data_IF_600343201172
#
_entry.id   IF_600343201172
#
_cell.length_a   1.000
_cell.length_b   1.000
_cell.length_c   1.000
_cell.angle_alpha   90.00
_cell.angle_beta   90.00
_cell.angle_gamma   90.00
#
_symmetry.space_group_name_H-M   'P 1'
#
loop_
_entity.id
_entity.type
_entity.pdbx_description
1 polymer ?
#
# COMPACT_ATOMS: atom_id res chain seq x y z
N UNK A 1 -13.79 -13.27 12.43
CA UNK A 1 -13.11 -12.56 12.97
C UNK A 1 -13.24 -11.24 12.60
N UNK A 2 -12.95 -10.42 13.23
CA UNK A 2 -13.69 -9.02 13.36
C UNK A 2 -12.67 -8.60 13.13
N UNK A 3 -12.24 -7.43 11.90
CA UNK A 3 -10.90 -6.94 11.25
C UNK A 3 -11.50 -5.46 11.33
N UNK A 4 -10.48 -4.46 11.79
CA UNK A 4 -10.36 -3.28 11.54
C UNK A 4 -9.66 -2.80 9.78
N UNK A 5 -10.66 -2.14 8.98
CA UNK A 5 -9.51 -1.87 8.10
C UNK A 5 -9.43 -0.54 8.03
N UNK A 6 -8.27 0.42 8.32
CA UNK A 6 -8.26 2.03 7.85
C UNK A 6 -8.07 2.30 6.59
N UNK A 7 -8.10 3.50 5.86
CA UNK A 7 -8.31 3.41 4.68
C UNK A 7 -9.20 3.08 3.50
N UNK A 8 -10.54 2.29 4.69
CA UNK A 8 -11.41 1.54 3.80
C UNK A 8 -11.95 1.98 2.53
N UNK A 9 -12.91 3.52 2.45
CA UNK A 9 -12.64 3.97 1.13
C UNK A 9 -11.62 4.44 0.01
N UNK A 10 -10.23 4.02 -0.02
CA UNK A 10 -8.98 3.83 -0.91
C UNK A 10 -8.92 2.83 -1.42
N UNK A 11 -8.38 3.16 -2.07
CA UNK A 11 -8.10 1.70 -3.54
C UNK A 11 -7.56 0.49 -3.09
N UNK A 12 -7.23 0.47 -1.96
CA UNK A 12 -6.20 -1.20 -1.67
C UNK A 12 -7.09 -1.57 -0.53
N UNK A 13 -7.62 -0.37 0.31
CA UNK A 13 -8.84 -0.51 1.72
C UNK A 13 -10.01 -1.38 1.10
N UNK A 14 -10.75 -0.44 -0.29
CA UNK A 14 -11.73 -1.49 -0.27
C UNK A 14 -12.24 -2.48 -1.41
N UNK A 15 -10.24 -3.06 -1.64
CA UNK A 15 -10.81 -4.39 -2.35
C UNK A 15 -10.01 -5.24 -1.29
N UNK A 16 -9.31 -5.11 -0.24
CA UNK A 16 -9.19 -5.87 0.54
C UNK A 16 -10.51 -6.04 1.49
N UNK A 17 -10.78 -5.25 2.04
CA UNK A 17 -12.66 -5.15 2.51
C UNK A 17 -13.54 -6.27 1.65
N UNK A 18 -13.55 -6.16 0.31
CA UNK A 18 -14.41 -7.36 -0.54
C UNK A 18 -13.95 -8.42 -0.03
N UNK A 19 -12.68 -8.69 -0.24
CA UNK A 19 -11.78 -9.87 -0.34
C UNK A 19 -12.05 -10.87 1.56
N UNK A 20 -12.36 -10.00 2.21
CA UNK A 20 -12.41 -10.23 3.57
C UNK A 20 -13.85 -10.76 4.03
N UNK A 21 -14.72 -9.69 3.43
CA UNK A 21 -16.05 -10.05 3.59
C UNK A 21 -16.27 -11.77 2.94
N UNK A 22 -15.87 -11.94 1.36
CA UNK A 22 -15.83 -13.13 0.88
C UNK A 22 -15.30 -14.40 1.52
N UNK A 23 -14.64 -14.19 2.21
CA UNK A 23 -13.93 -14.77 3.51
C UNK A 23 -14.52 -15.05 4.64
N UNK A 24 -15.93 -14.35 4.50
CA UNK A 24 -16.65 -14.24 6.32
C UNK A 24 -16.53 -13.42 7.10
N UNK A 25 -15.06 -12.68 6.52
CA UNK A 25 -14.85 -11.49 8.28
C UNK A 25 -15.99 -10.87 8.43
N UNK A 26 -16.00 -10.71 9.72
CA UNK A 26 -16.56 -8.94 10.00
C UNK A 26 -15.65 -7.85 9.74
N UNK A 27 -16.17 -6.85 9.04
CA UNK A 27 -15.06 -5.93 8.62
C UNK A 27 -15.74 -4.27 9.30
N UNK A 28 -15.58 -3.27 10.23
CA UNK A 28 -14.96 -2.44 10.47
C UNK A 28 -14.11 -1.34 9.58
N UNK A 29 -14.89 -0.80 8.84
CA UNK A 29 -13.23 -0.29 7.95
C UNK A 29 -13.87 1.63 8.10
N UNK A 30 -12.80 2.29 8.21
CA UNK A 30 -12.36 4.10 8.46
C UNK A 30 -11.90 4.34 7.72
N UNK A 31 -12.52 5.76 7.38
CA UNK A 31 -11.79 6.86 6.33
C UNK A 31 -11.88 7.98 6.53
N UNK A 32 -11.52 9.06 6.27
CA UNK A 32 -11.47 10.28 6.09
C UNK A 32 -12.21 10.95 5.73
N UNK A 33 -12.28 10.44 4.07
CA UNK A 33 -12.89 10.47 2.64
C UNK A 33 -11.83 11.98 2.52
N UNK A 34 -10.88 12.46 3.11
CA UNK A 34 -10.61 13.73 2.72
C UNK A 34 -10.52 13.79 0.31
N UNK A 35 -9.94 14.98 0.43
CA UNK A 35 -10.27 15.53 -1.39
C UNK A 35 -8.71 15.74 -1.75
N UNK A 36 -7.95 14.99 -1.23
CA UNK A 36 -6.48 14.58 -1.86
C UNK A 36 -6.38 14.53 -3.10
N UNK A 37 -7.54 13.75 -3.38
CA UNK A 37 -8.15 12.84 -4.89
C UNK A 37 -9.82 12.93 -4.88
N UNK A 38 -10.25 13.06 -6.16
CA UNK A 38 -11.93 12.99 -6.05
C UNK A 38 -12.37 11.62 -4.73
N UNK A 39 -13.20 12.80 -4.49
CA UNK A 39 -13.80 11.58 -3.31
C UNK A 39 -14.69 11.03 -3.82
N UNK A 40 -15.81 11.63 -5.09
CA UNK A 40 -16.12 10.17 -5.59
C UNK A 40 -16.18 9.53 -5.51
N UNK A 41 -15.19 9.02 -6.44
CA UNK A 41 -14.14 7.40 -6.40
C UNK A 41 -14.22 6.52 -5.37
N UNK A 42 -13.99 7.76 -3.84
CA UNK A 42 -13.96 7.36 -2.40
C UNK A 42 -15.26 6.34 -2.44
N UNK A 43 -15.91 7.31 -2.17
CA UNK A 43 -18.12 6.72 -2.73
C UNK A 43 -18.11 5.50 -2.93
N UNK A 44 -17.93 5.86 -4.92
CA UNK A 44 -17.87 4.48 -5.57
C UNK A 44 -17.49 2.99 -5.16
N UNK A 45 -16.15 3.32 -4.39
CA UNK A 45 -15.24 1.87 -3.69
C UNK A 45 -16.16 1.30 -2.85
N UNK A 46 -16.55 2.43 -1.75
CA UNK A 46 -17.43 1.89 -1.06
C UNK A 46 -18.73 1.22 -1.14
N UNK A 47 -19.03 2.30 -2.14
CA UNK A 47 -21.01 1.61 -2.55
C UNK A 47 -20.74 -0.07 -3.20
N UNK A 48 -19.78 -0.16 -3.44
CA UNK A 48 -19.40 -1.85 -3.54
C UNK A 48 -19.43 -2.97 -2.66
N UNK A 49 -19.51 -2.24 -1.65
CA UNK A 49 -19.45 -3.17 -0.40
C UNK A 49 -20.12 -2.83 0.92
N UNK A 50 -21.03 -1.18 0.68
CA UNK A 50 -21.28 -0.60 1.94
C UNK A 50 -22.63 -1.42 2.57
N UNK A 51 -23.48 -2.03 1.98
CA UNK A 51 -24.46 -3.29 2.25
C UNK A 51 -24.33 -4.79 2.67
N UNK A 52 -23.10 -4.70 2.44
CA UNK A 52 -22.64 -6.03 2.64
C UNK A 52 -22.97 -5.82 4.73
N UNK A 53 -23.97 -7.18 5.35
CA UNK A 53 -24.49 -7.64 6.35
C UNK A 53 -22.86 -7.42 7.51
N UNK A 54 -22.07 -7.88 6.79
CA UNK A 54 -20.62 -8.01 7.86
C UNK A 54 -19.49 -6.84 7.92
N UNK A 55 -20.03 -5.61 7.04
CA UNK A 55 -19.43 -4.55 7.14
C UNK A 55 -20.09 -3.35 7.41
N UNK A 56 -19.32 -2.62 8.64
CA UNK A 56 -20.00 -1.52 8.67
C UNK A 56 -18.82 -0.58 8.48
N UNK A 57 -19.07 0.90 7.85
CA UNK A 57 -18.01 2.02 7.97
C UNK A 57 -18.70 3.34 8.62
N UNK A 58 -17.52 3.77 9.30
CA UNK A 58 -17.39 5.08 9.87
C UNK A 58 -16.39 5.76 9.74
N UNK A 59 -17.11 7.35 9.21
CA UNK A 59 -16.18 8.11 8.85
C UNK A 59 -15.69 9.14 9.63
N UNK A 60 -13.93 8.77 9.91
CA UNK A 60 -12.69 9.35 11.20
C UNK A 60 -11.61 9.24 10.54
N UNK A 61 -10.85 10.62 11.17
CA UNK A 61 -10.01 10.19 10.61
C UNK A 61 -8.62 9.80 11.70
N UNK A 62 -7.52 9.17 11.33
CA UNK A 62 -6.87 8.87 12.14
C UNK A 62 -5.80 9.59 13.14
N UNK A 63 -5.97 10.59 12.74
CA UNK A 63 -5.08 11.69 13.43
C UNK A 63 -6.41 12.22 14.83
N UNK A 64 -7.20 11.68 14.96
CA UNK A 64 -7.85 12.17 16.06
C UNK A 64 -8.40 11.00 16.81
N UNK A 65 -7.24 11.30 17.92
CA UNK A 65 -6.64 10.20 19.00
C UNK A 65 -7.88 9.78 19.85
N UNK A 66 -8.89 10.84 20.08
CA UNK A 66 -9.45 10.63 20.95
C UNK A 66 -10.66 9.33 20.32
N UNK A 67 -11.29 10.04 19.36
CA UNK A 67 -12.20 8.98 18.57
C UNK A 67 -11.75 7.49 17.96
N UNK A 68 -10.31 7.39 18.23
CA UNK A 68 -9.49 6.19 17.79
C UNK A 68 -9.82 5.61 18.85
N UNK A 69 -9.67 6.32 20.19
CA UNK A 69 -9.20 5.35 21.28
C UNK A 69 -10.85 4.83 21.55
N UNK A 70 -11.89 5.49 21.40
CA UNK A 70 -12.96 5.34 21.53
C UNK A 70 -13.78 4.20 20.63
N UNK A 71 -13.34 4.02 19.38
CA UNK A 71 -13.42 2.87 18.69
C UNK A 71 -12.74 2.02 18.60
N UNK A 72 -11.61 1.49 19.57
CA UNK A 72 -11.20 0.72 19.93
C UNK A 72 -11.82 0.13 21.41
N UNK A 73 -12.20 1.03 22.22
CA UNK A 73 -12.40 0.62 23.32
C UNK A 73 -14.34 0.34 23.11
N UNK A 74 -15.14 0.23 22.10
CA UNK A 74 -16.39 0.34 21.62
C UNK A 74 -16.33 -1.14 21.15
N UNK A 75 -15.33 -1.16 20.16
CA UNK A 75 -15.20 -2.79 19.16
C UNK A 75 -13.97 -3.51 19.85
N UNK A 76 -13.88 -4.23 20.14
CA UNK A 76 -12.97 -5.53 20.46
C UNK A 76 -12.26 -6.17 18.42
N UNK A 77 -11.33 -6.14 18.14
CA UNK A 77 -10.54 -6.74 17.09
C UNK A 77 -9.57 -7.59 17.46
N UNK A 78 -9.96 -8.74 16.09
CA UNK A 78 -8.94 -9.96 16.06
C UNK A 78 -8.02 -9.54 15.21
N UNK A 79 -7.67 -8.50 14.81
CA UNK A 79 -6.61 -7.92 13.87
C UNK A 79 -6.99 -6.92 13.28
N UNK A 80 -6.61 -6.03 12.91
CA UNK A 80 -6.16 -4.50 12.65
C UNK A 80 -5.08 -4.42 11.28
N UNK A 81 -5.57 -4.56 10.17
CA UNK A 81 -4.92 -3.34 8.89
C UNK A 81 -4.84 -2.10 8.63
N UNK A 82 -3.78 -1.48 8.55
CA UNK A 82 -3.76 0.05 8.86
C UNK A 82 -3.08 0.31 7.02
N UNK A 83 -3.84 0.75 6.32
CA UNK A 83 -3.47 1.04 5.24
C UNK A 83 -4.03 2.87 5.02
N UNK A 84 -4.58 3.49 6.11
CA UNK A 84 -4.60 5.12 6.27
C UNK A 84 -3.44 5.86 6.15
N UNK A 85 -2.89 6.58 5.39
CA UNK A 85 -2.23 7.19 5.05
C UNK A 85 -1.97 8.42 4.38
N UNK A 86 -1.36 9.18 3.99
CA UNK A 86 -1.31 10.24 3.02
C UNK A 86 -0.35 9.94 2.24
N UNK A 87 -0.74 9.25 1.11
CA UNK A 87 -0.06 9.22 0.00
C UNK A 87 1.19 9.88 -0.78
N UNK A 88 1.79 9.59 -1.44
CA UNK A 88 2.31 9.87 -2.69
C UNK A 88 3.60 10.52 -2.18
N UNK A 89 4.77 11.01 -2.60
CA UNK A 89 6.31 11.14 -3.06
C UNK A 89 6.85 12.60 -2.59
N UNK A 90 5.92 12.82 -3.92
CA UNK A 90 5.85 14.50 -4.28
C UNK A 90 5.04 15.66 -3.83
N UNK A 91 3.82 14.89 -3.60
CA UNK A 91 2.98 15.67 -2.56
C UNK A 91 3.74 16.08 -1.11
N UNK A 92 4.62 15.07 -0.83
CA UNK A 92 5.30 15.16 0.58
C UNK A 92 6.34 16.62 0.77
N UNK A 93 7.15 16.73 -0.53
CA UNK A 93 7.42 18.24 -0.95
C UNK A 93 6.89 19.32 -0.85
N UNK A 94 5.73 19.47 -1.22
CA UNK A 94 4.68 19.86 -1.10
C UNK A 94 4.00 20.40 0.09
N UNK A 95 3.58 19.47 0.46
CA UNK A 95 2.86 19.46 2.39
C UNK A 95 3.30 18.43 3.07
N UNK A 96 4.61 18.66 3.80
CA UNK A 96 5.74 17.69 4.69
C UNK A 96 4.67 17.29 5.92
N UNK A 97 3.84 18.15 6.33
CA UNK A 97 3.19 18.30 7.41
C UNK A 97 1.80 16.93 7.41
N UNK A 98 1.29 17.03 6.73
CA UNK A 98 0.26 16.09 6.21
C UNK A 98 0.69 14.55 6.54
N UNK A 99 1.98 14.27 5.86
CA UNK A 99 2.88 12.93 6.77
C UNK A 99 3.12 13.27 7.97
N UNK A 100 3.79 13.74 8.49
CA UNK A 100 3.85 13.73 10.11
C UNK A 100 2.70 13.56 10.65
N UNK A 101 1.59 14.38 10.79
CA UNK A 101 0.28 14.25 11.10
C UNK A 101 -0.37 13.06 10.96
N UNK A 102 -0.64 12.62 9.86
CA UNK A 102 -1.66 11.02 8.94
C UNK A 102 -0.52 10.15 9.40
N UNK A 103 0.77 9.67 9.09
CA UNK A 103 1.29 8.29 8.82
C UNK A 103 1.98 8.58 10.04
N UNK A 104 2.81 9.12 10.95
CA UNK A 104 3.46 9.15 11.72
C UNK A 104 2.27 8.94 13.42
N UNK A 105 1.74 10.33 13.64
CA UNK A 105 0.78 11.03 14.99
C UNK A 105 -0.27 9.81 14.80
N UNK A 106 -1.05 9.59 13.35
CA UNK A 106 -2.06 9.13 13.45
C UNK A 106 -1.90 7.34 13.38
N UNK A 107 -0.60 6.54 13.00
CA UNK A 107 -0.22 5.49 12.93
C UNK A 107 -0.18 5.55 14.37
N UNK A 108 0.65 6.16 15.14
CA UNK A 108 0.67 5.65 16.74
C UNK A 108 -0.56 5.76 17.77
N UNK A 109 -1.79 6.17 17.03
CA UNK A 109 -2.96 6.46 17.96
C UNK A 109 -3.70 5.21 17.67
N UNK A 110 -3.52 4.41 16.47
CA UNK A 110 -3.42 2.76 15.82
C UNK A 110 -2.66 1.86 16.82
N UNK A 111 -1.57 1.91 16.90
CA UNK A 111 -0.99 1.55 17.66
C UNK A 111 -1.41 1.04 19.17
N UNK A 112 -1.62 2.63 19.79
CA UNK A 112 -1.92 2.53 21.24
C UNK A 112 -3.39 2.02 21.32
N UNK A 113 -4.17 2.16 20.02
CA UNK A 113 -5.27 1.46 19.97
C UNK A 113 -5.24 -0.18 20.42
N UNK A 114 -4.05 -0.68 19.66
CA UNK A 114 -3.96 -2.13 19.31
C UNK A 114 -3.28 -2.69 20.96
N UNK A 115 -2.85 -2.13 21.69
CA UNK A 115 -1.83 -2.51 22.83
C UNK A 115 -2.67 -2.55 23.96
N UNK A 116 -3.76 -1.44 23.98
CA UNK A 116 -4.84 -1.43 24.91
C UNK A 116 -6.09 -2.30 25.09
N UNK A 117 -6.13 -2.84 23.41
CA UNK A 117 -7.38 -3.68 23.27
C UNK A 117 -6.78 -5.03 22.72
N UNK A 118 -5.75 -5.83 22.94
CA UNK A 118 -4.84 -6.90 23.03
C UNK A 118 -5.40 -7.63 21.64
N UNK A 119 -5.10 -6.36 20.63
CA UNK A 119 -5.08 -6.85 19.05
C UNK A 119 -4.45 -7.74 18.78
N UNK A 120 -4.58 -9.46 18.74
CA UNK A 120 -3.79 -10.38 17.85
C UNK A 120 -2.68 -9.91 16.96
N UNK A 121 -3.19 -9.01 15.63
CA UNK A 121 -1.98 -9.21 14.95
C UNK A 121 -2.53 -7.27 14.25
N UNK A 122 -1.45 -6.60 14.10
CA UNK A 122 -1.30 -5.41 12.98
C UNK A 122 -0.54 -5.68 12.44
N UNK A 123 -1.24 -5.58 11.04
CA UNK A 123 -0.73 -5.42 9.90
C UNK A 123 -0.52 -4.15 8.77
N UNK A 124 0.47 -3.18 8.52
CA UNK A 124 0.74 -1.96 8.51
C UNK A 124 1.21 -1.75 6.82
N UNK A 125 1.01 -1.02 6.14
CA UNK A 125 1.42 -0.41 5.17
C UNK A 125 2.63 0.46 5.16
N UNK A 126 3.93 -0.18 4.74
CA UNK A 126 5.24 0.65 4.51
C UNK A 126 4.93 0.92 3.04
N UNK A 127 6.13 0.73 2.69
CA UNK A 127 6.39 1.30 1.09
C UNK A 127 7.89 0.97 0.40
N UNK A 128 7.94 0.94 -0.75
CA UNK A 128 9.12 0.49 -1.92
C UNK A 128 9.93 1.81 -1.40
N UNK A 129 9.78 3.04 -1.48
CA UNK A 129 10.42 4.04 -1.15
C UNK A 129 11.12 4.54 0.04
N UNK A 130 11.26 3.05 0.95
CA UNK A 130 11.67 3.31 2.14
C UNK A 130 13.38 2.56 1.39
N UNK A 131 13.40 2.07 0.75
CA UNK A 131 14.76 1.83 0.16
C UNK A 131 15.49 2.86 -0.31
N UNK A 132 15.13 4.43 -0.65
CA UNK A 132 15.36 5.42 -0.56
C UNK A 132 16.75 5.35 -1.66
N UNK A 133 17.53 5.89 -1.38
CA UNK A 133 19.01 5.60 -2.27
C UNK A 133 20.17 4.34 -2.76
N UNK A 134 19.31 3.63 -2.06
CA UNK A 134 19.96 1.74 -2.02
C UNK A 134 20.14 1.42 -3.38
N UNK A 135 21.07 0.88 -4.39
CA UNK A 135 21.16 1.11 -5.58
C UNK A 135 21.09 -0.78 -5.84
N UNK A 136 21.44 -1.64 -5.13
CA UNK A 136 21.51 -3.38 -5.41
C UNK A 136 19.92 -3.78 -5.31
N UNK A 137 20.06 -4.11 -6.65
CA UNK A 137 18.72 -4.91 -7.35
C UNK A 137 18.84 -6.39 -6.91
N UNK A 138 18.02 -6.93 -6.92
CA UNK A 138 16.23 -6.70 -6.33
C UNK A 138 16.65 -6.12 -4.70
N UNK A 139 15.67 -4.91 -4.90
CA UNK A 139 15.37 -4.41 -3.43
C UNK A 139 14.98 -5.70 -2.38
N UNK A 140 15.96 -6.33 -1.16
CA UNK A 140 15.47 -6.73 0.10
C UNK A 140 15.21 -6.35 1.52
N UNK A 141 14.69 -6.93 2.13
CA UNK A 141 14.40 -6.64 3.29
C UNK A 141 15.13 -6.94 3.79
N UNK A 142 16.61 -7.75 3.55
CA UNK A 142 17.36 -7.55 4.71
C UNK A 142 18.62 -6.94 4.38
N UNK A 143 18.36 -5.86 3.17
CA UNK A 143 19.29 -4.46 3.38
C UNK A 143 18.84 -3.30 4.31
N UNK A 144 19.26 -2.69 4.71
CA UNK A 144 19.58 -1.67 5.48
C UNK A 144 19.05 -0.21 4.71
N UNK A 145 17.59 0.76 5.45
CA UNK A 145 17.12 1.64 5.02
C UNK A 145 17.04 2.90 4.99
N UNK A 146 18.54 3.55 5.55
CA UNK A 146 18.52 4.43 6.30
C UNK A 146 18.52 5.84 5.38
N UNK A 147 18.70 5.96 4.11
CA UNK A 147 18.56 6.97 3.27
C UNK A 147 17.32 7.15 2.43
N UNK A 148 16.10 7.87 2.92
CA UNK A 148 14.78 8.24 2.26
C UNK A 148 15.26 9.31 1.69
N UNK A 149 14.61 8.94 0.12
CA UNK A 149 14.75 10.43 -0.87
C UNK A 149 13.20 11.35 -0.57
N UNK A 150 12.51 10.94 0.50
CA UNK A 150 11.33 12.10 0.55
C UNK A 150 10.75 11.83 1.73
N UNK A 151 9.94 12.62 2.55
CA UNK A 151 9.58 12.81 3.95
C UNK A 151 8.24 11.51 4.25
N UNK A 152 7.56 11.42 2.89
CA UNK A 152 6.62 10.14 2.27
C UNK A 152 8.00 8.94 2.89
N UNK A 153 9.08 8.38 2.44
CA UNK A 153 9.53 7.24 2.58
C UNK A 153 9.95 7.40 4.20
N UNK A 154 10.37 8.55 4.36
CA UNK A 154 10.69 8.79 6.52
C UNK A 154 9.79 8.31 6.83
N UNK A 155 8.36 9.11 6.86
CA UNK A 155 7.64 8.56 7.77
C UNK A 155 7.23 6.78 7.73
N UNK A 156 7.24 6.29 6.45
CA UNK A 156 6.91 5.10 6.39
C UNK A 156 8.33 4.04 6.79
N UNK A 157 9.43 4.62 7.08
CA UNK A 157 10.23 3.72 7.37
C UNK A 157 9.93 4.33 9.03
N UNK A 158 9.68 5.12 9.81
CA UNK A 158 9.42 5.92 11.14
C UNK A 158 7.54 4.44 11.66
N UNK A 159 7.19 4.47 11.02
CA UNK A 159 6.03 3.25 11.30
C UNK A 159 6.69 2.11 11.16
N UNK A 160 7.40 1.67 10.38
CA UNK A 160 8.40 0.52 10.75
C UNK A 160 9.27 0.53 12.09
N UNK A 161 9.98 1.38 12.72
CA UNK A 161 10.36 1.11 13.79
C UNK A 161 9.70 1.66 14.99
N UNK A 162 8.51 2.47 15.00
CA UNK A 162 7.08 2.64 15.58
C UNK A 162 6.88 1.01 16.35
N UNK A 163 6.31 0.49 15.19
CA UNK A 163 5.90 -1.11 15.24
C UNK A 163 6.80 -1.73 16.13
N UNK A 164 8.27 -1.58 15.73
CA UNK A 164 8.69 -2.20 16.27
C UNK A 164 9.25 -2.49 17.72
N UNK A 165 8.75 -0.83 17.74
CA UNK A 165 9.08 -0.74 19.51
C UNK A 165 7.63 -1.23 20.19
N UNK A 166 6.67 -1.28 19.60
CA UNK A 166 5.55 -1.85 20.50
C UNK A 166 5.80 -3.24 20.77
N UNK A 167 6.20 -3.21 19.26
CA UNK A 167 6.02 -5.54 19.52
C UNK A 167 7.27 -6.02 20.23
N UNK A 168 8.41 -4.85 20.32
CA UNK A 168 9.50 -5.02 21.90
C UNK A 168 8.80 -5.05 22.94
N UNK A 169 8.24 -4.23 23.13
CA UNK A 169 7.55 -3.41 24.71
C UNK A 169 6.04 -3.94 25.26
N UNK A 170 5.40 -4.67 24.09
CA UNK A 170 4.23 -4.60 24.85
C UNK A 170 3.22 -6.31 23.84
N UNK A 171 4.27 -6.70 23.41
CA UNK A 171 4.49 -8.52 22.64
C UNK A 171 3.76 -7.74 21.55
N UNK A 172 3.17 -6.97 21.20
CA UNK A 172 2.10 -6.27 20.23
C UNK A 172 2.55 -7.45 18.59
N UNK A 173 1.85 -8.54 18.13
CA UNK A 173 2.40 -8.86 16.76
C UNK A 173 1.87 -8.22 15.49
N UNK A 174 3.21 -7.46 15.14
CA UNK A 174 3.09 -6.63 14.00
C UNK A 174 3.73 -6.61 12.43
N UNK A 175 3.07 -6.54 11.06
CA UNK A 175 3.61 -7.20 10.44
C UNK A 175 4.01 -5.89 9.06
N UNK A 176 4.91 -5.39 8.78
CA UNK A 176 5.00 -4.43 7.74
C UNK A 176 5.11 -4.74 6.34
N UNK A 177 4.15 -3.99 5.33
CA UNK A 177 4.45 -4.55 4.35
C UNK A 177 5.26 -3.28 3.74
N UNK A 178 6.08 -3.60 2.99
CA UNK A 178 6.77 -2.56 2.00
C UNK A 178 6.20 -2.64 0.11
N UNK A 179 5.02 -2.20 0.24
CA UNK A 179 4.46 -2.38 -1.06
C UNK A 179 5.31 -1.70 -2.29
N UNK A 180 5.32 -2.10 -3.06
CA UNK A 180 5.85 -1.89 -4.83
C UNK A 180 4.49 -0.92 -5.64
N UNK A 181 4.56 -0.80 -6.50
CA UNK A 181 3.72 -0.33 -7.36
C UNK A 181 2.44 -0.87 -7.81
N UNK A 182 1.57 -0.86 -6.79
CA UNK A 182 -0.12 -1.53 -7.04
C UNK A 182 -1.15 -0.72 -7.90
N UNK A 183 -1.19 -1.70 -9.35
CA UNK A 183 -1.78 -1.00 -10.03
C UNK A 183 -3.55 -1.94 -10.00
N UNK A 184 -4.37 -1.72 -11.03
CA UNK A 184 -5.45 -2.58 -11.54
C UNK A 184 -6.68 -1.72 -11.49
N UNK A 185 -8.04 -2.21 -11.26
CA UNK A 185 -9.41 -1.50 -11.43
C UNK A 185 -9.80 -0.74 -10.01
N UNK A 186 -10.11 0.23 -9.87
CA UNK A 186 -10.30 1.53 -9.12
C UNK A 186 -9.12 1.92 -9.07
N UNK A 187 -8.20 1.91 -8.77
CA UNK A 187 -6.96 2.54 -9.12
C UNK A 187 -6.55 3.88 -8.51
N UNK A 188 -5.51 4.83 -8.28
CA UNK A 188 -5.62 5.51 -7.54
C UNK A 188 -5.18 6.92 -8.93
N UNK A 189 -5.93 8.02 -9.22
CA UNK A 189 -6.04 8.87 -10.02
C UNK A 189 -4.52 9.74 -10.21
N UNK A 190 -3.60 9.62 -8.96
CA UNK A 190 -2.20 10.37 -9.23
C UNK A 190 -0.72 9.48 -9.86
N UNK A 191 -1.88 8.15 -9.77
CA UNK A 191 -0.48 7.02 -10.62
C UNK A 191 -0.57 7.23 -12.16
N UNK A 192 0.51 6.64 -12.68
CA UNK A 192 0.56 6.68 -13.81
C UNK A 192 -0.29 5.66 -15.08
N UNK A 193 -0.52 4.67 -14.69
CA UNK A 193 -1.89 3.96 -15.33
C UNK A 193 -2.93 5.23 -15.95
N UNK A 194 -3.59 5.54 -14.40
CA UNK A 194 -4.79 6.10 -14.46
C UNK A 194 -4.58 7.72 -15.07
N UNK A 195 -3.58 8.04 -15.08
CA UNK A 195 -2.74 9.51 -16.21
C UNK A 195 -3.05 9.76 -17.19
N UNK A 196 -2.19 8.14 -17.74
CA UNK A 196 -1.65 8.11 -19.14
C UNK A 196 -3.42 7.79 -19.80
N UNK A 197 -4.06 6.65 -19.34
CA UNK A 197 -5.37 6.01 -19.61
C UNK A 197 -6.19 7.73 -19.85
N UNK A 198 -6.46 8.41 -18.83
CA UNK A 198 -7.26 9.56 -19.22
C UNK A 198 -6.26 10.62 -20.32
N UNK A 199 -5.46 10.96 -20.17
CA UNK A 199 -4.80 11.60 -21.41
C UNK A 199 -5.16 11.08 -22.60
N UNK A 200 -4.47 9.90 -23.36
CA UNK A 200 -5.02 9.17 -24.31
C UNK A 200 -6.66 8.96 -24.69
N UNK A 201 -7.00 8.72 -23.66
CA UNK A 201 -8.43 9.07 -23.62
C UNK A 201 -9.35 10.01 -24.63
N UNK A 202 -8.75 11.42 -23.64
CA UNK A 202 -9.08 12.81 -24.14
C UNK A 202 -8.04 13.33 -25.20
N UNK A 203 -7.25 12.50 -25.92
CA UNK A 203 -6.35 12.98 -27.49
C UNK A 203 -5.45 13.70 -26.65
N UNK A 204 -5.11 13.83 -25.24
CA UNK A 204 -3.89 14.91 -24.58
C UNK A 204 -2.21 13.71 -24.85
N UNK A 205 -1.23 14.42 -24.66
CA UNK A 205 0.10 14.20 -24.34
C UNK A 205 0.15 13.54 -23.26
N UNK A 206 0.87 12.35 -23.13
CA UNK A 206 1.10 11.60 -22.02
C UNK A 206 2.86 12.05 -21.49
N UNK A 207 3.40 12.61 -20.16
CA UNK A 207 4.08 12.97 -19.68
C UNK A 207 5.42 11.62 -19.55
N UNK A 208 6.18 11.38 -19.65
CA UNK A 208 6.64 10.49 -19.98
C UNK A 208 8.36 10.99 -19.09
N UNK A 209 8.61 10.56 -17.67
CA UNK A 209 9.44 11.21 -17.25
C UNK A 209 10.95 10.07 -17.29
N UNK A 210 12.08 10.68 -17.28
CA UNK A 210 13.32 10.19 -17.11
C UNK A 210 13.04 9.44 -18.79
N UNK A 211 13.05 10.69 -19.46
CA UNK A 211 13.19 10.01 -20.96
C UNK A 211 12.20 8.68 -21.03
N UNK A 212 11.75 7.85 -20.60
CA UNK A 212 10.86 6.53 -20.38
C UNK A 212 12.07 5.37 -19.64
N UNK A 213 13.38 5.75 -19.39
CA UNK A 213 14.09 4.90 -18.87
C UNK A 213 13.50 4.70 -17.02
N UNK A 214 12.57 4.26 -17.41
CA UNK A 214 12.21 3.05 -15.84
C UNK A 214 11.82 2.04 -16.05
N UNK A 215 12.24 1.23 -14.46
CA UNK A 215 11.80 0.23 -14.63
C UNK A 215 10.94 -0.10 -13.19
N UNK A 216 9.77 -0.48 -13.14
CA UNK A 216 8.81 -1.04 -11.68
C UNK A 216 8.54 -2.09 -11.91
N UNK A 217 8.62 -2.49 -10.42
CA UNK A 217 7.62 -3.85 -10.26
C UNK A 217 6.68 -3.54 -10.11
N UNK A 218 5.33 -3.52 -10.83
CA UNK A 218 4.28 -3.42 -10.58
C UNK A 218 3.61 -4.57 -10.59
N UNK A 219 2.63 -4.57 -9.61
CA UNK A 219 1.31 -5.61 -8.68
C UNK A 219 0.63 -5.16 -8.92
N UNK A 220 -0.54 -6.44 -9.33
CA UNK A 220 -1.75 -6.44 -9.54
C UNK A 220 -2.47 -6.04 -8.17
N UNK A 221 -3.86 -5.36 -8.20
CA UNK A 221 -4.26 -4.97 -6.77
C UNK A 221 -4.73 -6.56 -6.19
N UNK A 222 -5.01 -7.65 -7.02
CA UNK A 222 -5.79 -8.90 -6.32
C UNK A 222 -4.57 -9.84 -5.85
N UNK A 223 -3.64 -9.78 -6.76
CA UNK A 223 -2.35 -10.19 -6.01
C UNK A 223 -2.16 -9.87 -4.43
N UNK A 224 -2.13 -7.96 -4.63
CA UNK A 224 -1.51 -7.37 -3.22
C UNK A 224 -2.58 -7.92 -2.09
N UNK A 225 -3.76 -7.91 -2.27
CA UNK A 225 -5.45 -8.19 -1.69
C UNK A 225 -4.82 -9.49 -1.01
N UNK A 226 -4.46 -10.42 -2.20
CA UNK A 226 -4.28 -11.95 -1.46
C UNK A 226 -3.13 -11.97 -0.18
N UNK A 227 -1.94 -11.51 -0.78
CA UNK A 227 -0.92 -11.88 0.16
C UNK A 227 -1.19 -10.64 1.39
N UNK A 228 -1.97 -9.36 1.78
CA UNK A 228 -2.13 -9.24 2.45
C UNK A 228 -3.44 -10.23 3.59
N UNK A 229 -3.98 -10.45 3.07
CA UNK A 229 -5.12 -11.96 3.95
C UNK A 229 -3.97 -12.58 4.29
N UNK A 230 -3.13 -13.50 3.79
CA UNK A 230 -2.81 -14.28 4.15
C UNK A 230 -1.48 -13.98 5.07
N UNK A 231 -1.06 -12.88 5.28
CA UNK A 231 -0.10 -12.33 5.83
C UNK A 231 -1.04 -11.81 7.19
N UNK A 232 -2.10 -11.33 6.99
CA UNK A 232 -2.88 -11.04 8.31
C UNK A 232 -3.56 -12.72 8.93
N UNK A 233 -3.75 -13.60 8.24
CA UNK A 233 -4.13 -14.86 8.65
C UNK A 233 -2.99 -15.68 9.83
N UNK A 234 -1.52 -15.10 9.70
CA UNK A 234 -0.39 -15.67 10.61
C UNK A 234 0.12 -14.51 10.98
N UNK A 235 0.35 -13.98 12.42
CA UNK A 235 0.78 -13.20 13.12
C UNK A 235 2.09 -13.18 12.89
N UNK A 236 3.20 -12.24 13.11
CA UNK A 236 4.60 -12.56 13.21
C UNK A 236 4.72 -12.93 14.73
N UNK A 237 5.98 -14.03 14.76
CA UNK A 237 6.40 -14.32 15.44
C UNK A 237 8.08 -13.89 16.11
N UNK A 238 8.17 -14.12 17.18
CA UNK A 238 10.03 -13.54 17.52
C UNK A 238 10.93 -14.76 16.40
N UNK A 239 12.25 -14.26 15.87
CA UNK A 239 13.10 -14.98 15.70
C UNK A 239 13.63 -15.17 16.74
N UNK A 240 13.86 -16.65 17.19
CA UNK A 240 15.07 -16.89 18.00
C UNK A 240 16.04 -17.64 17.48
N UNK A 241 16.26 -17.07 16.06
CA UNK A 241 17.50 -16.86 15.83
C UNK A 241 18.79 -15.45 15.73
N UNK A 242 17.91 -14.66 15.58
CA UNK A 242 17.71 -13.04 15.49
C UNK A 242 19.05 -12.53 16.66
N UNK A 243 20.41 -12.04 16.45
CA UNK A 243 21.96 -11.72 16.61
C UNK A 243 21.72 -10.22 17.26
N UNK A 244 21.55 -9.48 17.99
CA UNK A 244 21.74 -7.90 17.91
C UNK A 244 23.08 -7.51 17.07
N UNK A 245 24.48 -8.91 17.30
CA UNK A 245 25.60 -8.38 16.74
C UNK A 245 25.81 -8.28 15.14
N UNK A 246 24.22 -8.82 14.43
CA UNK A 246 24.27 -8.77 12.94
C UNK A 246 23.38 -9.15 12.93
N UNK A 247 22.68 -7.95 13.45
CA UNK A 247 21.07 -7.34 13.11
C UNK A 247 20.76 -7.82 11.82
N UNK A 248 19.48 -8.26 11.47
CA UNK A 248 18.77 -8.58 10.44
C UNK A 248 17.78 -7.62 10.51
N UNK A 249 17.16 -6.87 9.59
CA UNK A 249 16.53 -5.59 9.89
C UNK A 249 15.27 -5.84 9.17
N UNK A 250 15.05 -7.47 8.83
CA UNK A 250 13.52 -7.34 8.41
C UNK A 250 12.97 -8.16 9.84
N UNK A 251 13.63 -8.88 10.83
CA UNK A 251 12.90 -9.72 11.93
C UNK A 251 13.70 -9.26 13.08
N UNK A 252 13.08 -9.45 14.38
CA UNK A 252 13.47 -9.32 15.77
C UNK A 252 13.90 -10.24 16.47
N UNK A 253 13.87 -10.04 17.77
CA UNK A 253 13.83 -11.26 18.49
C UNK A 253 12.13 -10.70 19.97
N UNK A 254 11.52 -9.65 18.72
CA UNK A 254 10.24 -9.46 19.13
C UNK A 254 9.15 -9.92 18.00
N UNK A 255 8.20 -9.86 18.11
CA UNK A 255 7.29 -10.65 17.19
C UNK A 255 6.87 -9.45 16.10
N UNK A 256 7.64 -9.15 15.67
CA UNK A 256 7.86 -8.25 14.29
C UNK A 256 8.67 -8.52 13.33
N UNK A 257 7.72 -8.33 11.96
CA UNK A 257 8.42 -8.99 10.64
C UNK A 257 8.26 -7.44 9.46
N UNK A 258 8.75 -7.75 8.71
CA UNK A 258 8.92 -6.34 7.29
C UNK A 258 8.90 -7.81 5.79
N UNK A 259 8.17 -7.30 5.53
CA UNK A 259 8.25 -8.04 3.83
C UNK A 259 7.95 -7.28 2.97
N UNK A 260 8.43 -7.25 1.51
CA UNK A 260 8.09 -6.46 0.18
C UNK A 260 7.31 -7.53 0.25
N UNK A 261 5.98 -6.55 -0.86
CA UNK A 261 4.86 -7.10 -1.62
C UNK A 261 5.16 -6.74 -3.28
N UNK A 262 5.43 -7.38 -3.81
CA UNK A 262 5.41 -6.84 -5.50
C UNK A 262 5.82 -8.14 -6.24
N UNK A 263 5.64 -8.36 -7.60
CA UNK A 263 5.40 -9.16 -8.52
C UNK A 263 6.88 -9.56 -8.94
N UNK A 264 7.63 -9.12 -8.25
CA UNK A 264 9.30 -9.98 -8.61
C UNK A 264 9.19 -10.05 -10.36
N UNK A 265 8.71 -9.03 -10.92
CA UNK A 265 8.83 -9.22 -12.13
C UNK A 265 8.62 -7.61 -12.77
N UNK A 266 10.13 -6.98 -12.98
CA UNK A 266 10.49 -5.62 -13.07
C UNK A 266 9.21 -5.26 -14.54
N UNK A 267 8.80 -4.42 -15.23
CA UNK A 267 8.45 -4.20 -16.10
C UNK A 267 9.15 -2.81 -16.87
N UNK A 268 9.16 -2.03 -17.88
CA UNK A 268 10.00 -0.88 -18.36
C UNK A 268 8.84 -0.24 -18.40
N UNK A 269 9.08 1.05 -17.65
CA UNK A 269 8.17 2.02 -18.59
C UNK A 269 7.20 2.30 -20.10
N UNK A 270 7.90 1.95 -21.04
CA UNK A 270 8.01 1.99 -22.80
C UNK A 270 6.81 0.41 -22.74
N UNK A 271 7.03 -0.67 -22.13
CA UNK A 271 6.01 -1.62 -22.52
C UNK A 271 5.50 -1.69 -21.96
N UNK A 272 5.31 -0.76 -20.32
CA UNK A 272 3.77 -0.99 -19.58
C UNK A 272 2.81 0.32 -20.64
N UNK A 273 3.37 1.43 -20.71
CA UNK A 273 2.76 2.28 -21.89
C UNK A 273 2.35 1.46 -23.45
N UNK A 274 3.15 0.95 -23.95
CA UNK A 274 3.03 -0.15 -25.09
C UNK A 274 1.75 -1.25 -24.90
N UNK A 275 1.83 -1.84 -23.40
CA UNK A 275 0.60 -2.60 -23.52
C UNK A 275 -1.12 -1.86 -23.13
N UNK A 276 -0.73 -0.71 -22.85
CA UNK A 276 -1.50 0.13 -22.60
C UNK A 276 -2.30 0.52 -24.32
N UNK A 277 -1.23 1.53 -24.62
CA UNK A 277 -1.86 1.46 -26.52
C UNK A 277 -2.96 0.32 -27.09
N UNK A 278 -1.93 -0.57 -26.88
CA UNK A 278 -2.85 -1.96 -27.36
C UNK A 278 -4.26 -2.25 -26.71
N UNK A 279 -4.49 -2.07 -25.27
CA UNK A 279 -5.15 -2.57 -24.92
C UNK A 279 -6.63 -0.72 -25.05
N UNK A 280 -6.14 0.13 -25.16
CA UNK A 280 -7.43 0.80 -25.65
C UNK A 280 -7.24 1.09 -27.38
N UNK A 281 -6.08 0.94 -27.92
CA UNK A 281 -6.80 0.79 -29.55
C UNK A 281 -6.03 2.37 -29.99
N UNK A 282 -5.48 2.88 -29.38
CA UNK A 282 -5.32 4.15 -28.93
C UNK A 282 -3.62 4.41 -29.02
N UNK A 283 -2.77 5.12 -30.26
CA UNK A 283 -1.14 5.09 -30.02
C UNK A 283 -1.05 6.45 -29.19
N UNK A 284 -0.26 6.81 -28.27
CA UNK A 284 0.29 7.91 -27.52
C UNK A 284 1.05 8.59 -27.98
N UNK A 285 0.40 10.20 -27.68
CA UNK A 285 1.73 10.99 -28.15
C UNK A 285 2.48 11.16 -26.78
N UNK A 286 3.53 11.56 -26.86
CA UNK A 286 4.84 11.15 -25.64
C UNK A 286 5.64 12.84 -25.73
N UNK A 287 5.46 13.14 -24.35
CA UNK A 287 6.05 14.27 -24.27
C UNK A 287 7.29 13.35 -23.10
N UNK A 288 8.54 13.65 -23.83
CA UNK A 288 9.74 12.62 -23.16
C UNK A 288 10.34 14.05 -22.05
N UNK A 289 10.36 13.95 -20.83
CA UNK A 289 10.84 14.49 -19.86
C UNK A 289 12.23 14.36 -19.11
N UNK A 290 12.66 15.03 -18.15
CA UNK A 290 13.71 14.55 -16.98
C UNK A 290 13.28 13.65 -16.08
N UNK A 291 14.15 13.38 -15.43
CA UNK A 291 13.49 12.86 -14.32
C UNK A 291 12.80 13.84 -13.00
N UNK A 292 12.46 13.12 -12.44
CA UNK A 292 11.69 14.30 -11.34
C UNK A 292 12.50 14.26 -10.27
N UNK A 293 12.44 14.96 -9.40
CA UNK A 293 12.85 15.17 -8.01
C UNK A 293 12.08 14.09 -7.03
N UNK A 294 13.05 13.41 -6.37
CA UNK A 294 12.25 12.20 -5.28
C UNK A 294 11.67 11.20 -5.98
N UNK A 295 11.90 10.98 -7.41
CA UNK A 295 11.95 9.67 -8.04
C UNK A 295 13.40 8.93 -7.83
N UNK A 296 13.02 7.09 -7.61
CA UNK A 296 13.76 6.39 -7.69
C UNK A 296 13.65 5.78 -9.74
N UNK A 297 14.60 5.55 -10.23
CA UNK A 297 14.73 5.57 -11.83
C UNK A 297 13.71 3.72 -11.70
N UNK A 298 14.54 2.34 -10.85
CA UNK A 298 14.22 1.24 -10.90
C UNK A 298 13.80 0.91 -9.59
N UNK A 299 13.09 0.16 -9.61
CA UNK A 299 12.43 -0.71 -8.37
C UNK A 299 12.26 -2.50 -9.02
N UNK A 300 12.67 -2.86 -7.98
CA UNK A 300 12.56 -4.51 -7.96
C UNK A 300 12.73 -5.52 -6.51
N UNK A 301 11.25 -5.81 -6.57
CA UNK A 301 11.06 -6.54 -5.02
C UNK A 301 12.24 -7.98 -5.38
N UNK A 302 12.45 -8.19 -4.18
CA UNK A 302 12.87 -9.54 -3.40
C UNK A 302 11.71 -10.06 -2.22
N UNK A 303 11.05 -10.69 -2.97
CA UNK A 303 9.98 -11.68 -2.27
C UNK A 303 9.80 -12.84 -1.48
N UNK A 304 11.23 -13.28 -1.88
CA UNK A 304 11.19 -14.99 -1.87
C UNK A 304 11.01 -14.82 -0.14
N UNK A 305 10.96 -13.92 0.89
CA UNK A 305 10.40 -13.85 2.00
C UNK A 305 9.12 -14.62 2.48
N UNK A 306 8.16 -13.44 1.60
CA UNK A 306 7.11 -13.78 1.49
C UNK A 306 6.31 -14.59 0.78
N UNK A 307 7.16 -15.67 -0.36
CA UNK A 307 6.56 -16.55 -0.90
C UNK A 307 7.19 -17.83 0.33
N UNK A 308 8.38 -17.72 0.74
CA UNK A 308 8.56 -19.05 1.57
C UNK A 308 7.62 -19.19 2.78
N UNK A 309 7.33 -17.75 3.48
CA UNK A 309 6.38 -18.09 4.39
C UNK A 309 5.10 -17.99 4.72
N UNK A 310 4.73 -17.59 3.61
CA UNK A 310 2.90 -17.51 3.14
C UNK A 310 2.59 -18.38 1.71
N UNK A 311 3.95 -19.12 1.27
CA UNK A 311 3.36 -20.09 -0.02
C UNK A 311 2.08 -19.17 -0.96
N UNK A 312 2.80 -18.09 -1.11
CA UNK A 312 2.09 -17.22 -2.20
C UNK A 312 2.75 -16.60 -2.81
N UNK A 313 2.88 -16.53 -4.17
CA UNK A 313 3.60 -15.64 -5.34
C UNK A 313 2.58 -14.70 -6.46
N UNK A 314 2.71 -13.83 -6.48
CA UNK A 314 1.80 -13.04 -7.02
C UNK A 314 1.78 -13.57 -9.01
N UNK A 315 0.93 -13.16 -9.56
CA UNK A 315 0.84 -14.40 -10.87
C UNK A 315 -0.19 -13.42 -12.08
N UNK A 316 -0.30 -11.98 -11.52
CA UNK A 316 -0.89 -11.47 -12.63
C UNK A 316 0.07 -10.74 -13.72
N UNK A 317 -0.03 -10.99 -14.99
CA UNK A 317 0.27 -10.47 -16.30
C UNK A 317 -0.06 -9.27 -16.48
N UNK A 318 0.98 -8.70 -16.81
CA UNK A 318 1.15 -7.39 -17.23
C UNK A 318 -0.20 -6.59 -18.04
N UNK A 319 -0.44 -7.44 -19.05
CA UNK A 319 -0.89 -6.98 -20.19
C UNK A 319 -2.30 -7.34 -20.11
N UNK A 320 -2.57 -8.58 -18.66
CA UNK A 320 -3.95 -8.97 -18.34
C UNK A 320 -4.46 -7.74 -17.59
N UNK A 321 -4.16 -7.52 -16.26
CA UNK A 321 -4.04 -6.34 -15.37
C UNK A 321 -4.71 -4.99 -16.28
N UNK A 322 -3.38 -4.35 -17.33
CA UNK A 322 -3.99 -3.13 -17.94
C UNK A 322 -5.05 -3.55 -18.69
N UNK A 323 -5.51 -4.72 -19.26
CA UNK A 323 -7.08 -4.52 -20.01
C UNK A 323 -7.81 -4.43 -18.89
N UNK A 324 -8.04 -5.41 -17.92
CA UNK A 324 -8.45 -5.14 -16.56
C UNK A 324 -8.85 -3.83 -16.33
N UNK A 325 -8.03 -3.15 -15.80
CA UNK A 325 -8.09 -1.23 -15.67
C UNK A 325 -8.46 -0.83 -16.99
N UNK A 326 -8.17 -0.99 -18.29
CA UNK A 326 -8.90 -0.11 -19.30
C UNK A 326 -10.50 0.04 -19.48
N UNK A 327 -10.79 -1.55 -19.16
CA UNK A 327 -12.44 -2.03 -19.50
C UNK A 327 -12.84 -1.33 -18.15
N UNK A 328 -12.54 -1.25 -17.20
CA UNK A 328 -12.95 -0.48 -15.97
C UNK A 328 -13.21 0.84 -15.94
N UNK A 329 -11.65 1.69 -16.46
CA UNK A 329 -11.93 2.67 -16.50
C UNK A 329 -13.05 3.22 -17.84
N UNK A 330 -13.12 2.91 -18.58
CA UNK A 330 -13.75 2.78 -19.61
C UNK A 330 -15.53 3.06 -19.29
N UNK A 331 -15.73 2.15 -18.68
CA UNK A 331 -17.19 1.55 -17.91
C UNK A 331 -17.76 2.84 -17.19
N UNK A 332 -16.49 3.25 -16.28
CA UNK A 332 -16.98 4.05 -15.03
C UNK A 332 -16.76 5.66 -15.41
N UNK A 333 -15.90 6.10 -16.54
CA UNK A 333 -15.89 7.14 -16.95
C UNK A 333 -16.70 7.55 -18.23
N UNK A 334 -17.60 6.14 -18.45
CA UNK A 334 -18.32 6.19 -19.93
C UNK A 334 -17.87 6.75 -20.90
N UNK A 335 -16.45 6.05 -21.06
CA UNK A 335 -15.64 6.08 -22.30
C UNK A 335 -16.27 5.33 -23.50
#
# INVERSE_FOLDING_TARGET
>A
MKVLVTGAAGFIGSALSIRLLDRGYNILGIDNHNDYYDPELKEARLARHINHKNYTHIRMDIQDGKSVEELFKEHQFDGVVNLAAQAGVRYSIENPLAYINTNMVGFGHILEGCRHNNVGHLVYASSSSVYGSNTKMPFSVHDNVDHPLSLYAASKKANELMAHTYSHLYDLPTTGLRFFTVYGPWGRPDMALFKFTKAMLAGEKIKVFNYGNHQRDFTYIDDIVEGIVRVLDKPAVLNLKWNGDKPDPSSSSAPWRIYNIGSNSPVKLLDYIDALEKSLGIEAEKELLPLQPGDVPDTFADVDDLIRDFDYKPSMPIKKGVNNFTKWFKKYYNY
#
